data_IF_687581422663
#
_entry.id   IF_687581422663
#
_cell.length_a   1.000
_cell.length_b   1.000
_cell.length_c   1.000
_cell.angle_alpha   90.00
_cell.angle_beta   90.00
_cell.angle_gamma   90.00
#
_symmetry.space_group_name_H-M   'P 1'
#
loop_
_entity.id
_entity.type
_entity.pdbx_description
1 polymer ?
#
# COMPACT_ATOMS: atom_id res chain seq x y z
N UNK A 1 12.60 6.34 7.75
CA UNK A 1 12.55 7.66 7.15
C UNK A 1 11.46 7.80 6.65
N UNK A 2 10.48 9.40 7.07
CA UNK A 2 8.97 9.37 7.08
C UNK A 2 9.12 10.30 6.13
N UNK A 3 8.60 9.81 4.72
CA UNK A 3 8.55 10.53 3.34
C UNK A 3 7.27 9.89 2.70
N UNK A 4 6.00 10.72 2.94
CA UNK A 4 4.56 10.03 2.08
C UNK A 4 3.69 9.85 3.05
N UNK A 5 3.67 9.93 4.56
CA UNK A 5 2.45 10.30 4.99
C UNK A 5 2.25 11.86 5.83
N UNK A 6 2.83 12.72 5.15
CA UNK A 6 2.98 13.94 5.82
C UNK A 6 2.82 15.22 4.09
N UNK A 7 0.89 14.41 3.90
CA UNK A 7 0.74 15.63 2.89
C UNK A 7 -0.94 15.60 2.70
N UNK A 8 -1.32 15.02 3.73
CA UNK A 8 -2.59 14.85 3.63
C UNK A 8 -3.61 16.11 4.73
N UNK A 9 -2.62 16.34 5.54
CA UNK A 9 -3.07 17.55 6.52
C UNK A 9 -2.85 19.34 5.95
N UNK A 10 -2.57 19.19 4.65
CA UNK A 10 -2.17 20.69 4.56
C UNK A 10 -2.70 21.04 2.79
N UNK A 11 -4.32 20.54 2.64
CA UNK A 11 -4.60 21.53 1.96
C UNK A 11 -6.10 21.62 2.17
N UNK A 12 -6.75 22.16 3.60
CA UNK A 12 -7.35 22.60 4.57
C UNK A 12 -7.43 23.96 5.30
N UNK A 13 -7.35 24.79 4.19
CA UNK A 13 -7.49 26.44 4.27
C UNK A 13 -7.78 27.13 3.03
N UNK A 14 -9.01 27.82 2.92
CA UNK A 14 -9.48 28.73 1.73
C UNK A 14 -10.77 28.22 0.71
N UNK A 15 -11.56 27.63 1.80
CA UNK A 15 -12.65 27.31 0.98
C UNK A 15 -13.82 29.02 1.09
N UNK A 16 -13.13 29.95 0.26
CA UNK A 16 -13.97 30.98 0.41
C UNK A 16 -15.12 30.80 -0.05
N UNK A 17 -16.59 31.44 0.28
CA UNK A 17 -17.96 31.48 0.53
C UNK A 17 -18.05 31.57 -1.54
N UNK A 18 -18.48 30.02 -1.31
CA UNK A 18 -19.65 29.89 -2.60
C UNK A 18 -21.05 29.61 -1.96
N UNK A 19 -21.77 30.22 -2.21
CA UNK A 19 -23.73 30.32 -2.30
C UNK A 19 -23.87 28.45 -1.88
N UNK A 20 -23.36 28.42 -1.04
CA UNK A 20 -23.59 26.42 -0.31
C UNK A 20 -25.23 26.36 -0.78
N UNK A 21 -25.59 25.21 -1.50
CA UNK A 21 -27.01 24.23 -1.68
C UNK A 21 -27.74 25.32 -0.30
N UNK A 22 -28.63 25.10 0.23
CA UNK A 22 -29.56 24.53 0.91
C UNK A 22 -29.32 23.39 1.55
N UNK A 23 -29.21 22.31 0.48
CA UNK A 23 -29.15 20.62 1.16
C UNK A 23 -27.35 20.67 1.59
N UNK A 24 -26.41 21.34 0.87
CA UNK A 24 -25.15 20.78 1.65
C UNK A 24 -25.29 21.64 2.80
N UNK A 25 -25.55 22.83 3.01
CA UNK A 25 -25.61 23.68 4.19
C UNK A 25 -26.12 22.98 5.52
N UNK A 26 -27.41 22.15 5.07
CA UNK A 26 -28.25 21.17 6.21
C UNK A 26 -27.53 19.90 6.65
N UNK A 27 -26.56 19.87 5.67
CA UNK A 27 -25.96 18.00 5.74
C UNK A 27 -24.94 18.50 6.55
N UNK A 28 -24.28 19.62 5.78
CA UNK A 28 -22.58 20.37 6.92
C UNK A 28 -22.91 20.00 8.00
N UNK A 29 -24.07 20.93 8.87
CA UNK A 29 -24.74 20.98 10.07
C UNK A 29 -25.32 19.70 10.71
N UNK A 30 -25.35 18.91 9.97
CA UNK A 30 -26.14 17.63 10.54
C UNK A 30 -27.72 17.84 11.16
N UNK A 31 -28.57 19.06 10.37
CA UNK A 31 -29.60 19.32 10.44
C UNK A 31 -30.77 18.11 9.57
N UNK A 32 -30.80 17.22 10.32
CA UNK A 32 -31.51 16.19 9.91
C UNK A 32 -33.03 16.97 9.10
N UNK A 33 -33.46 17.77 10.24
CA UNK A 33 -34.70 18.35 9.79
C UNK A 33 -35.09 18.61 8.76
N UNK A 34 -33.92 19.84 8.60
CA UNK A 34 -33.17 20.58 7.34
C UNK A 34 -33.02 19.80 5.91
N UNK A 35 -32.41 18.94 6.32
CA UNK A 35 -32.11 18.12 5.37
C UNK A 35 -33.40 17.40 4.59
N UNK A 36 -34.39 16.62 5.54
CA UNK A 36 -35.47 15.94 5.01
C UNK A 36 -36.46 17.43 3.89
N UNK A 37 -36.27 18.22 4.81
CA UNK A 37 -36.91 19.74 4.01
C UNK A 37 -36.60 20.10 2.65
N UNK A 38 -35.39 19.73 2.32
CA UNK A 38 -34.44 20.24 1.32
C UNK A 38 -34.73 19.03 0.35
N UNK A 39 -34.76 17.44 0.27
CA UNK A 39 -34.94 17.08 -0.37
C UNK A 39 -36.60 16.69 -0.89
N UNK A 40 -37.27 17.25 0.48
CA UNK A 40 -39.18 17.42 -0.26
C UNK A 40 -39.05 18.44 -0.77
N UNK A 41 -38.57 19.49 -0.90
CA UNK A 41 -39.10 20.52 -1.56
C UNK A 41 -38.08 20.23 -3.18
N UNK A 42 -37.48 19.03 -3.76
CA UNK A 42 -36.84 18.95 -4.59
C UNK A 42 -35.73 19.33 -5.00
N UNK A 43 -34.78 19.22 -4.03
CA UNK A 43 -33.50 19.34 -3.94
C UNK A 43 -32.87 17.97 -4.63
N UNK A 44 -31.84 18.47 -5.53
CA UNK A 44 -31.61 16.83 -5.90
C UNK A 44 -30.48 16.41 -4.86
N UNK A 45 -30.36 15.54 -4.56
CA UNK A 45 -29.74 14.41 -4.08
C UNK A 45 -28.15 14.45 -3.99
N UNK A 46 -28.14 14.72 -5.76
CA UNK A 46 -26.99 13.78 -6.15
C UNK A 46 -26.26 15.25 -6.48
N UNK A 47 -26.68 16.19 -6.71
CA UNK A 47 -25.71 18.03 -6.39
C UNK A 47 -24.50 17.96 -6.07
N UNK A 48 -23.62 18.21 -6.55
CA UNK A 48 -21.79 18.50 -6.63
C UNK A 48 -21.99 19.99 -5.92
N UNK A 49 -21.63 20.15 -4.87
CA UNK A 49 -21.67 21.35 -4.54
C UNK A 49 -19.84 21.35 -4.47
N UNK A 50 -18.85 22.10 -5.58
CA UNK A 50 -17.11 22.52 -5.77
C UNK A 50 -17.36 20.77 -5.80
N UNK A 51 -18.15 19.96 -6.06
CA UNK A 51 -17.52 18.30 -7.01
C UNK A 51 -18.18 17.59 -5.59
N UNK A 52 -18.39 17.86 -4.35
CA UNK A 52 -18.72 17.10 -3.33
C UNK A 52 -20.12 16.53 -3.31
N UNK A 53 -20.39 16.08 -3.11
CA UNK A 53 -22.21 15.08 -3.20
C UNK A 53 -22.72 15.38 -1.74
N UNK A 54 -24.28 14.97 -1.24
CA UNK A 54 -24.14 15.49 0.03
C UNK A 54 -23.67 14.24 1.06
N UNK A 55 -24.05 12.84 0.22
CA UNK A 55 -23.55 11.86 0.90
C UNK A 55 -22.31 12.05 1.53
N UNK A 56 -21.04 12.31 0.46
CA UNK A 56 -19.83 12.84 0.88
C UNK A 56 -19.98 13.53 2.02
N UNK A 57 -20.28 14.67 1.67
CA UNK A 57 -20.32 15.70 2.59
C UNK A 57 -20.91 15.42 4.10
N UNK A 58 -21.47 14.39 4.28
CA UNK A 58 -22.45 14.19 5.59
C UNK A 58 -21.14 13.31 6.45
N UNK A 59 -20.59 12.36 5.63
CA UNK A 59 -19.22 11.43 5.79
C UNK A 59 -18.05 12.23 6.19
N UNK A 60 -18.03 13.15 5.78
CA UNK A 60 -16.76 13.75 5.97
C UNK A 60 -17.14 14.83 7.43
N UNK A 61 -18.44 14.88 6.96
CA UNK A 61 -19.02 16.14 8.68
C UNK A 61 -19.13 15.28 10.05
N UNK A 62 -18.98 13.91 10.12
CA UNK A 62 -18.78 13.12 10.95
C UNK A 62 -20.86 12.75 11.50
N UNK A 63 -21.53 12.56 10.79
CA UNK A 63 -22.82 12.62 11.11
C UNK A 63 -23.23 11.84 10.25
N UNK A 64 -23.55 10.19 11.03
CA UNK A 64 -24.16 8.79 10.80
C UNK A 64 -25.46 8.88 10.41
N UNK A 65 -26.02 9.84 11.54
CA UNK A 65 -27.75 9.82 11.10
C UNK A 65 -27.93 10.51 9.73
N UNK A 66 -27.11 11.58 8.82
CA UNK A 66 -27.19 12.20 8.05
C UNK A 66 -27.10 11.71 6.81
N UNK A 67 -25.62 10.95 7.08
CA UNK A 67 -25.64 9.53 6.14
C UNK A 67 -26.38 8.40 6.13
N UNK A 68 -27.51 8.05 6.64
CA UNK A 68 -28.37 7.31 6.90
C UNK A 68 -29.50 7.78 6.23
N UNK A 69 -30.13 8.82 6.70
CA UNK A 69 -31.02 9.39 5.81
C UNK A 69 -30.70 9.67 4.73
N UNK A 70 -29.42 10.00 3.87
CA UNK A 70 -29.45 10.47 2.66
C UNK A 70 -29.49 9.10 2.33
N UNK A 71 -28.89 7.81 2.36
CA UNK A 71 -28.98 6.61 1.57
C UNK A 71 -30.37 6.34 1.18
N UNK A 72 -31.47 6.76 2.41
CA UNK A 72 -32.34 6.37 2.65
C UNK A 72 -33.22 6.65 1.49
N UNK A 73 -32.78 7.99 1.79
CA UNK A 73 -33.62 8.66 0.11
C UNK A 73 -32.71 8.48 -1.29
N UNK A 74 -32.15 7.81 -1.08
CA UNK A 74 -31.66 7.06 -2.54
C UNK A 74 -30.65 7.77 -3.39
N UNK A 75 -29.67 8.45 -2.42
CA UNK A 75 -28.06 8.56 -2.27
C UNK A 75 -27.59 7.32 -2.78
N UNK A 76 -26.55 8.00 -4.07
CA UNK A 76 -25.82 6.91 -4.15
C UNK A 76 -24.57 6.09 -3.35
N UNK A 77 -24.40 5.27 -2.47
CA UNK A 77 -23.25 4.72 -1.83
C UNK A 77 -21.81 4.65 -2.64
N UNK A 78 -22.19 4.80 -3.60
CA UNK A 78 -20.82 4.13 -4.78
C UNK A 78 -20.21 5.29 -5.28
N UNK A 79 -21.53 6.68 -5.55
CA UNK A 79 -21.17 7.58 -6.53
C UNK A 79 -19.77 8.98 -6.03
N UNK A 80 -19.05 8.53 -6.84
CA UNK A 80 -18.11 9.49 -7.10
C UNK A 80 -18.65 11.30 -6.76
N UNK A 81 -17.30 11.62 -5.54
CA UNK A 81 -17.10 13.41 -5.97
C UNK A 81 -15.24 13.61 -6.09
N UNK A 82 -15.25 14.75 -6.10
CA UNK A 82 -13.87 14.92 -6.22
C UNK A 82 -13.14 14.81 -5.29
N UNK A 83 -13.68 14.71 -4.23
CA UNK A 83 -12.62 14.06 -2.78
C UNK A 83 -12.87 12.76 -3.27
N UNK A 84 -13.19 11.82 -3.58
CA UNK A 84 -13.74 10.28 -3.57
C UNK A 84 -14.92 9.85 -3.32
N UNK A 85 -15.10 8.37 -3.05
CA UNK A 85 -16.11 7.98 -2.69
C UNK A 85 -16.39 7.85 -1.13
N UNK A 86 -17.55 8.07 -0.90
CA UNK A 86 -18.30 8.28 0.19
C UNK A 86 -17.41 7.16 1.36
N UNK A 87 -16.82 6.17 0.91
CA UNK A 87 -16.69 5.04 2.00
C UNK A 87 -15.02 5.65 2.01
N UNK A 88 -14.03 6.68 0.96
CA UNK A 88 -12.89 6.90 1.13
C UNK A 88 -12.86 8.03 2.13
N UNK A 89 -13.88 8.78 2.65
CA UNK A 89 -14.08 9.74 3.58
C UNK A 89 -13.98 9.22 4.77
N UNK A 90 -15.07 7.93 5.20
CA UNK A 90 -15.02 7.19 6.11
C UNK A 90 -13.41 6.46 6.65
N UNK A 91 -13.22 5.70 5.56
CA UNK A 91 -11.54 5.20 5.87
C UNK A 91 -10.69 6.22 6.10
N UNK A 92 -10.66 7.30 5.53
CA UNK A 92 -9.65 8.49 6.27
C UNK A 92 -9.29 9.18 7.25
N UNK A 93 -11.05 8.85 7.62
CA UNK A 93 -10.97 9.58 9.26
C UNK A 93 -11.04 8.74 10.32
N UNK A 94 -10.49 6.77 9.91
CA UNK A 94 -10.86 6.17 10.74
C UNK A 94 -11.34 5.97 11.43
N UNK A 95 -12.62 5.92 10.67
CA UNK A 95 -14.14 5.78 11.23
C UNK A 95 -15.08 4.60 11.37
N UNK A 96 -15.00 3.68 12.36
CA UNK A 96 -15.28 2.48 11.33
C UNK A 96 -17.00 2.21 11.95
N UNK A 97 -17.59 3.36 12.43
CA UNK A 97 -19.09 3.24 12.27
C UNK A 97 -19.87 3.65 11.39
N UNK A 98 -18.75 4.67 10.55
CA UNK A 98 -19.12 5.10 9.37
C UNK A 98 -19.15 4.19 8.09
N UNK A 99 -17.85 3.61 8.29
CA UNK A 99 -17.78 2.26 7.21
C UNK A 99 -18.47 1.32 7.24
N UNK A 100 -18.93 0.81 8.17
CA UNK A 100 -19.86 -0.51 9.07
C UNK A 100 -21.22 0.01 8.41
N UNK A 101 -21.77 1.16 8.47
CA UNK A 101 -22.81 1.67 7.68
C UNK A 101 -23.04 1.85 5.51
N UNK A 102 -21.52 2.48 5.80
CA UNK A 102 -21.79 2.63 4.16
C UNK A 102 -21.18 1.08 3.94
N UNK A 103 -20.66 -0.39 4.04
CA UNK A 103 -20.62 -1.19 4.17
C UNK A 103 -21.57 -1.86 3.72
N UNK A 104 -22.79 -1.70 5.00
CA UNK A 104 -24.11 -2.20 5.21
C UNK A 104 -25.03 -2.14 3.71
N UNK A 105 -24.92 -0.71 3.50
CA UNK A 105 -25.37 -0.55 2.35
C UNK A 105 -24.67 -0.44 0.96
N UNK A 106 -23.98 -1.42 0.43
CA UNK A 106 -23.45 -1.77 -0.12
C UNK A 106 -22.15 -1.17 -0.94
N UNK A 107 -21.39 -0.04 -0.34
CA UNK A 107 -20.20 0.34 -0.57
C UNK A 107 -19.42 -0.75 -0.75
N UNK A 108 -18.48 -0.35 -2.26
CA UNK A 108 -17.69 -1.24 -2.90
C UNK A 108 -16.06 -1.54 -1.51
N UNK A 109 -16.17 -2.39 -0.95
CA UNK A 109 -14.78 -3.03 -0.58
C UNK A 109 -13.49 -3.09 -1.16
N UNK A 110 -13.91 -2.81 -2.24
CA UNK A 110 -12.57 -2.95 -3.40
C UNK A 110 -12.34 -1.55 -3.76
N UNK A 111 -13.06 -0.50 -3.63
CA UNK A 111 -12.96 0.93 -4.13
C UNK A 111 -11.42 1.06 -3.69
N UNK A 112 -10.82 1.87 -4.86
CA UNK A 112 -9.70 2.57 -4.70
C UNK A 112 -9.74 4.28 -5.05
N UNK A 113 -8.76 4.77 -4.24
CA UNK A 113 -8.15 6.13 -4.50
C UNK A 113 -7.26 6.77 -4.80
N UNK A 114 -6.72 7.04 -6.00
CA UNK A 114 -5.54 7.03 -6.69
C UNK A 114 -4.74 5.89 -7.09
N UNK A 115 -5.55 4.78 -7.42
CA UNK A 115 -4.65 3.52 -7.19
C UNK A 115 -4.26 2.89 -6.05
N UNK A 116 -4.74 3.41 -4.94
CA UNK A 116 -4.84 2.44 -3.50
C UNK A 116 -6.28 2.34 -3.39
N UNK A 117 -6.06 0.69 -2.71
CA UNK A 117 -7.71 0.15 -2.16
C UNK A 117 -7.34 0.39 -0.62
N UNK A 118 -9.15 0.71 -0.51
CA UNK A 118 -9.31 0.78 0.88
C UNK A 118 -8.83 0.59 2.10
N UNK A 119 -8.42 -0.94 1.61
CA UNK A 119 -7.80 -1.78 2.34
C UNK A 119 -6.61 -1.83 2.78
N UNK A 120 -5.91 -1.21 1.49
CA UNK A 120 -4.20 -0.72 2.15
C UNK A 120 -4.04 0.69 2.89
N UNK A 121 -4.97 1.59 2.53
CA UNK A 121 -5.34 3.04 3.41
C UNK A 121 -5.68 2.39 4.93
N UNK A 122 -6.91 1.52 5.51
CA UNK A 122 -7.35 0.69 6.91
C UNK A 122 -6.00 0.38 7.25
N UNK A 123 -4.70 -0.25 6.53
CA UNK A 123 -3.50 -0.86 7.23
C UNK A 123 -2.40 0.28 6.89
N UNK A 124 -2.33 1.37 6.50
CA UNK A 124 -1.45 2.35 6.44
C UNK A 124 -2.21 3.62 8.02
N UNK A 125 -3.26 3.34 8.32
CA UNK A 125 -3.59 4.10 9.01
C UNK A 125 -3.94 3.08 10.47
N UNK A 126 -3.11 1.94 10.02
CA UNK A 126 -3.08 1.20 11.58
C UNK A 126 -4.62 0.67 12.40
N UNK A 127 -5.65 0.42 11.76
CA UNK A 127 -6.95 0.33 12.07
C UNK A 127 -7.29 -0.97 11.67
N UNK A 128 -6.94 -1.84 12.76
CA UNK A 128 -7.75 -3.11 12.88
C UNK A 128 -9.00 -3.53 12.65
N UNK A 129 -10.01 -2.96 13.13
CA UNK A 129 -11.18 -2.94 12.51
C UNK A 129 -11.85 -2.25 11.64
N UNK A 130 -11.01 -1.29 11.00
CA UNK A 130 -11.12 -1.22 9.29
C UNK A 130 -10.96 -1.82 8.77
N UNK A 131 -10.15 -2.41 8.76
CA UNK A 131 -9.25 -3.91 8.39
C UNK A 131 -10.17 -5.12 8.58
N UNK A 132 -10.73 -5.45 9.68
CA UNK A 132 -11.72 -6.49 9.72
C UNK A 132 -13.08 -6.06 8.91
N UNK A 133 -13.88 -4.72 8.79
CA UNK A 133 -14.77 -4.41 8.39
C UNK A 133 -14.73 -4.77 6.76
N UNK A 134 -13.84 -4.60 6.11
CA UNK A 134 -13.28 -4.72 4.70
C UNK A 134 -13.12 -5.88 4.62
N UNK A 135 -12.34 -6.90 4.86
CA UNK A 135 -12.88 -8.04 4.60
C UNK A 135 -13.64 -9.09 5.11
N UNK A 136 -14.24 -8.49 5.95
CA UNK A 136 -15.64 -9.50 6.22
C UNK A 136 -16.65 -8.60 5.61
N UNK A 137 -16.57 -7.83 4.55
CA UNK A 137 -17.40 -7.15 3.71
C UNK A 137 -16.62 -7.70 1.81
N UNK A 138 -15.70 -8.49 1.96
CA UNK A 138 -15.18 -8.99 0.78
C UNK A 138 -14.38 -8.40 0.29
N UNK A 139 -13.03 -7.25 0.67
CA UNK A 139 -12.01 -6.87 0.33
C UNK A 139 -10.87 -7.93 -0.38
N UNK A 140 -10.40 -7.73 -1.40
CA UNK A 140 -9.32 -8.60 -1.78
C UNK A 140 -8.35 -8.23 -0.84
N UNK A 141 -7.97 -9.51 -0.16
CA UNK A 141 -6.90 -9.25 1.03
C UNK A 141 -4.98 -9.07 0.29
N UNK A 142 -5.29 -9.70 -1.16
CA UNK A 142 -3.94 -9.89 -2.05
C UNK A 142 -4.11 -8.58 -3.14
N UNK A 143 -4.89 -7.81 -2.95
CA UNK A 143 -5.16 -6.71 -3.92
C UNK A 143 -3.36 -5.76 -4.01
N UNK A 144 -3.00 -5.29 -4.84
CA UNK A 144 -2.12 -5.01 -5.15
C UNK A 144 -2.41 -3.36 -5.37
N UNK A 145 -1.18 -2.41 -4.58
CA UNK A 145 -0.73 -1.34 -4.77
C UNK A 145 0.45 -1.24 -5.47
N UNK A 146 0.54 -0.53 -6.33
CA UNK A 146 1.63 0.16 -7.02
C UNK A 146 2.69 1.53 -6.87
N UNK A 147 3.70 1.39 -6.20
CA UNK A 147 4.50 2.65 -5.95
C UNK A 147 5.70 2.52 -6.50
N UNK A 148 6.02 4.12 -6.69
CA UNK A 148 7.24 3.98 -7.34
C UNK A 148 7.05 4.51 -8.83
N UNK A 149 8.43 4.50 -9.75
CA UNK A 149 8.25 4.97 -11.26
C UNK A 149 7.39 4.85 -11.77
N UNK A 150 6.67 4.74 -12.39
CA UNK A 150 5.58 3.50 -12.96
C UNK A 150 6.64 3.04 -14.81
N UNK A 151 7.42 4.03 -14.71
CA UNK A 151 8.08 3.46 -16.14
C UNK A 151 9.67 2.76 -15.44
N UNK A 152 10.05 2.52 -14.49
CA UNK A 152 11.39 1.68 -13.56
C UNK A 152 11.00 0.39 -12.90
N UNK A 153 10.20 -0.36 -13.54
CA UNK A 153 9.83 -1.75 -12.26
C UNK A 153 9.78 -1.05 -11.33
N UNK A 154 7.96 -0.39 -11.19
CA UNK A 154 7.74 0.39 -9.68
C UNK A 154 7.60 -1.42 -8.77
N UNK A 155 7.66 -0.95 -7.74
CA UNK A 155 7.16 -1.54 -6.56
C UNK A 155 5.60 -2.21 -6.64
N UNK A 156 5.78 -3.22 -5.82
CA UNK A 156 4.03 -4.12 -5.78
C UNK A 156 3.91 -4.39 -4.37
N UNK A 157 2.75 -4.02 -3.41
CA UNK A 157 2.78 -3.87 -2.22
C UNK A 157 1.56 -4.35 -2.24
N UNK A 158 1.21 -5.06 -1.15
CA UNK A 158 -0.37 -6.23 -0.72
C UNK A 158 -0.32 -5.31 0.55
N UNK A 159 -1.71 -5.58 1.32
CA UNK A 159 -1.49 -5.03 2.49
C UNK A 159 -0.83 -5.78 3.54
N UNK A 160 -0.90 -7.01 3.21
CA UNK A 160 -0.07 -8.15 4.05
C UNK A 160 1.45 -7.04 4.31
N UNK A 161 2.41 -7.01 3.36
CA UNK A 161 3.46 -6.77 3.20
C UNK A 161 3.92 -5.67 3.90
N UNK A 162 2.67 -4.39 3.92
CA UNK A 162 2.43 -3.15 4.05
C UNK A 162 2.16 -3.18 5.63
N UNK A 163 1.21 -4.36 6.35
CA UNK A 163 1.11 -4.37 7.56
C UNK A 163 2.57 -4.58 8.75
N UNK A 164 3.50 -5.82 7.29
CA UNK A 164 4.68 -6.05 8.31
C UNK A 164 5.36 -4.92 7.91
N UNK A 165 5.88 -4.14 7.23
CA UNK A 165 6.78 -3.01 7.06
C UNK A 165 6.38 -2.18 8.44
N UNK A 166 5.04 -2.11 8.51
CA UNK A 166 4.68 -0.60 9.42
C UNK A 166 4.63 -1.61 11.12
N UNK A 167 5.01 -2.60 10.77
CA UNK A 167 5.36 -3.71 12.11
C UNK A 167 4.24 -3.52 13.16
N UNK A 168 3.29 -3.82 12.18
CA UNK A 168 1.99 -3.97 12.40
C UNK A 168 1.00 -5.64 12.85
N UNK A 169 1.89 -6.55 13.92
CA UNK A 169 2.00 -7.37 13.85
C UNK A 169 -0.23 -8.31 14.25
N UNK A 170 -1.11 -7.58 14.48
CA UNK A 170 -1.93 -8.30 14.70
C UNK A 170 -3.08 -8.04 13.57
N UNK A 171 -2.65 -6.65 12.37
CA UNK A 171 -3.11 -6.79 10.96
C UNK A 171 -2.21 -7.96 10.33
N UNK A 172 -1.27 -7.99 10.18
CA UNK A 172 -1.00 -8.78 9.59
C UNK A 172 -0.81 -10.38 9.91
N UNK A 173 -1.20 -10.46 11.38
CA UNK A 173 -1.82 -12.14 11.34
C UNK A 173 -3.34 -12.50 10.94
N UNK A 174 -3.46 -11.53 11.49
CA UNK A 174 -5.32 -11.35 10.57
C UNK A 174 -5.60 -11.85 9.23
N UNK A 175 -4.72 -10.28 8.45
CA UNK A 175 -5.05 -10.72 6.87
C UNK A 175 -4.22 -11.92 6.82
N UNK A 176 -2.90 -12.41 6.99
CA UNK A 176 -2.89 -13.97 6.81
C UNK A 176 -3.40 -14.77 7.07
N UNK A 177 -4.75 -14.93 8.33
CA UNK A 177 -5.46 -16.25 8.55
C UNK A 177 -6.66 -16.03 7.37
N UNK A 178 -7.04 -14.73 6.47
CA UNK A 178 -7.75 -14.22 5.83
C UNK A 178 -7.51 -14.64 4.51
N UNK A 179 -6.35 -15.47 3.50
CA UNK A 179 -6.13 -15.70 2.79
C UNK A 179 -5.22 -15.39 1.71
N UNK A 180 -4.06 -14.67 2.50
CA UNK A 180 -2.91 -13.93 2.26
C UNK A 180 -2.47 -14.93 1.35
N UNK A 181 -1.59 -14.74 -0.02
CA UNK A 181 -1.17 -15.59 -0.77
C UNK A 181 0.26 -15.07 -1.26
N UNK A 182 1.23 -15.24 -0.22
CA UNK A 182 2.75 -14.94 -0.21
C UNK A 182 3.59 -15.90 -1.34
N UNK A 183 4.38 -14.61 -2.57
CA UNK A 183 4.62 -15.24 -3.92
C UNK A 183 5.86 -16.20 -3.13
N UNK A 184 6.34 -17.40 -3.58
CA UNK A 184 7.45 -18.18 -3.20
C UNK A 184 7.91 -18.88 -4.55
N UNK A 185 8.55 -17.56 -5.55
CA UNK A 185 9.71 -18.52 -6.36
C UNK A 185 10.05 -19.58 -6.35
N UNK A 186 10.01 -20.53 -7.72
CA UNK A 186 10.76 -22.20 -7.86
C UNK A 186 12.25 -21.67 -7.11
N UNK A 187 12.88 -22.97 -7.04
CA UNK A 187 14.42 -23.00 -6.25
C UNK A 187 15.11 -22.57 -7.60
N UNK A 188 16.11 -22.28 -7.22
CA UNK A 188 17.28 -21.83 -8.56
C UNK A 188 18.44 -22.32 -8.66
N UNK A 189 18.87 -22.52 -7.40
CA UNK A 189 20.22 -23.32 -6.49
C UNK A 189 20.72 -24.08 -7.78
N UNK A 190 19.75 -25.19 -8.16
CA UNK A 190 20.29 -26.01 -9.40
C UNK A 190 20.25 -25.68 -10.59
N UNK A 191 20.26 -23.99 -11.21
CA UNK A 191 20.59 -23.65 -12.16
C UNK A 191 21.10 -22.37 -12.42
N UNK A 192 21.89 -21.72 -10.75
CA UNK A 192 22.38 -20.73 -10.77
C UNK A 192 23.91 -21.02 -11.65
N UNK A 193 24.45 -22.19 -12.35
CA UNK A 193 25.98 -22.13 -13.40
C UNK A 193 25.28 -21.35 -14.74
N UNK A 194 23.81 -21.49 -14.89
CA UNK A 194 23.60 -20.97 -16.02
C UNK A 194 23.87 -19.69 -16.11
N UNK A 195 23.60 -18.95 -15.19
CA UNK A 195 23.51 -17.32 -15.17
C UNK A 195 24.76 -16.23 -16.11
N UNK A 196 24.15 -15.89 -16.67
CA UNK A 196 25.20 -14.69 -17.47
C UNK A 196 25.40 -13.56 -16.41
N UNK A 197 26.63 -13.02 -16.74
CA UNK A 197 27.19 -11.89 -15.55
C UNK A 197 26.72 -10.68 -16.58
N UNK A 198 27.02 -10.42 -17.52
CA UNK A 198 26.86 -9.36 -18.54
C UNK A 198 25.83 -8.67 -18.91
N UNK A 199 24.69 -10.33 -18.96
CA UNK A 199 23.06 -9.80 -18.50
C UNK A 199 23.26 -9.20 -17.07
N UNK A 200 23.68 -9.63 -16.22
CA UNK A 200 23.49 -9.74 -14.85
C UNK A 200 23.77 -8.18 -14.88
N UNK A 201 25.08 -7.42 -15.14
CA UNK A 201 25.25 -6.39 -14.98
C UNK A 201 24.28 -5.18 -15.59
N UNK A 202 23.78 -5.85 -17.07
CA UNK A 202 22.89 -4.57 -17.67
C UNK A 202 21.88 -4.23 -17.33
N UNK A 203 20.81 -5.56 -15.98
CA UNK A 203 19.92 -5.27 -15.56
C UNK A 203 19.94 -4.86 -14.18
N UNK A 204 21.16 -4.99 -13.64
CA UNK A 204 21.44 -4.80 -12.21
C UNK A 204 21.68 -3.09 -12.34
N UNK A 205 22.19 -2.32 -13.41
CA UNK A 205 22.87 -0.78 -13.12
C UNK A 205 21.87 -0.04 -12.89
N UNK A 206 20.39 -0.06 -13.94
CA UNK A 206 19.30 0.90 -13.99
C UNK A 206 18.78 0.66 -12.62
N UNK A 207 18.28 -0.77 -12.13
CA UNK A 207 17.26 -1.40 -11.73
C UNK A 207 17.87 -1.58 -10.14
N UNK A 208 18.84 -1.73 -9.85
CA UNK A 208 19.73 -1.88 -8.26
C UNK A 208 20.69 -1.10 -7.98
N UNK A 209 21.57 -0.69 -8.55
CA UNK A 209 22.43 0.26 -8.08
C UNK A 209 22.50 1.30 -7.37
N UNK A 210 21.29 1.78 -7.72
CA UNK A 210 20.82 3.28 -7.06
C UNK A 210 20.55 2.89 -5.67
N UNK A 211 20.34 1.64 -5.25
CA UNK A 211 20.00 1.58 -3.85
C UNK A 211 21.26 -0.08 -3.20
N UNK A 212 22.00 -0.39 -4.03
CA UNK A 212 22.43 -1.11 -3.69
C UNK A 212 24.16 -1.43 -3.90
N UNK A 213 24.74 -0.43 -4.86
CA UNK A 213 26.14 -0.53 -5.18
C UNK A 213 26.95 0.21 -4.05
N UNK A 214 28.65 -0.05 -4.10
CA UNK A 214 29.08 0.38 -3.03
C UNK A 214 30.13 1.35 -4.01
N UNK A 215 30.33 1.98 -2.88
CA UNK A 215 31.77 3.08 -2.53
C UNK A 215 33.04 2.16 -2.87
N UNK A 216 34.28 2.48 -3.31
CA UNK A 216 35.57 2.74 -2.96
C UNK A 216 35.52 4.20 -2.25
N UNK A 217 35.24 5.33 -3.05
CA UNK A 217 34.64 6.94 -2.88
C UNK A 217 33.70 7.38 -3.46
N UNK A 218 32.59 6.41 -3.77
CA UNK A 218 31.56 7.07 -4.81
C UNK A 218 30.30 8.00 -4.59
N UNK A 219 28.65 6.92 -4.13
CA UNK A 219 27.40 7.69 -3.58
C UNK A 219 26.75 7.52 -2.29
N UNK A 220 26.12 8.01 -1.36
CA UNK A 220 25.43 7.00 -0.43
C UNK A 220 25.21 5.85 -1.19
N UNK A 221 24.42 5.00 -0.25
CA UNK A 221 23.85 3.86 -0.27
C UNK A 221 22.12 3.65 0.40
N UNK A 222 21.31 3.52 -0.46
CA UNK A 222 20.09 3.41 0.41
C UNK A 222 19.74 2.21 1.01
N UNK A 223 20.35 1.05 0.57
CA UNK A 223 20.10 0.01 1.20
C UNK A 223 21.67 -0.74 1.17
N UNK A 224 21.26 -2.12 2.45
CA UNK A 224 22.87 -2.77 2.50
C UNK A 224 23.37 -3.30 1.09
N UNK A 225 24.40 -3.68 1.03
CA UNK A 225 24.78 -4.25 -0.40
C UNK A 225 24.32 -5.74 -0.65
N UNK A 226 24.27 -6.28 -1.79
CA UNK A 226 23.72 -7.30 -2.52
C UNK A 226 24.64 -8.53 -3.17
N UNK A 227 26.10 -8.09 -3.10
CA UNK A 227 27.46 -8.84 -3.11
C UNK A 227 27.69 -9.36 -1.67
N UNK A 228 28.67 -10.74 -1.79
CA UNK A 228 29.01 -10.89 0.00
C UNK A 228 27.57 -11.74 0.76
N UNK A 229 26.64 -11.06 0.03
CA UNK A 229 25.23 -11.67 0.60
C UNK A 229 24.92 -13.06 1.34
N UNK A 230 25.34 -13.75 0.04
CA UNK A 230 25.14 -15.44 0.38
C UNK A 230 26.33 -15.75 1.28
N UNK A 231 25.67 -16.35 2.35
CA UNK A 231 26.91 -16.64 4.02
C UNK A 231 26.99 -15.59 4.54
N UNK A 232 26.38 -14.10 4.25
CA UNK A 232 26.30 -13.05 5.64
C UNK A 232 25.09 -13.54 6.22
N UNK A 233 24.83 -13.44 7.92
CA UNK A 233 24.08 -13.29 8.96
C UNK A 233 22.94 -12.23 8.60
N UNK A 234 21.76 -12.78 8.34
CA UNK A 234 20.15 -12.06 7.91
C UNK A 234 20.61 -11.02 9.07
N UNK A 235 19.77 -9.62 8.51
CA UNK A 235 19.99 -8.28 9.68
C UNK A 235 21.54 -7.67 10.12
N UNK A 236 22.75 -8.13 9.41
CA UNK A 236 23.61 -7.66 10.09
C UNK A 236 24.39 -6.32 9.80
N UNK A 237 23.27 -6.13 9.00
CA UNK A 237 23.82 -4.91 8.10
C UNK A 237 22.91 -3.68 9.24
N UNK A 238 23.66 -2.98 9.45
CA UNK A 238 22.78 -2.20 10.43
C UNK A 238 22.16 -0.94 9.17
N UNK A 239 21.05 -1.10 9.05
CA UNK A 239 20.60 -0.27 8.36
C UNK A 239 18.84 0.22 8.90
N UNK A 240 18.75 1.94 9.01
CA UNK A 240 17.47 2.32 9.14
C UNK A 240 16.16 1.81 8.76
N UNK A 241 16.49 1.66 7.38
CA UNK A 241 15.26 1.35 6.81
C UNK A 241 14.35 -0.19 6.87
N UNK A 242 15.07 -1.14 8.19
CA UNK A 242 15.37 -2.25 8.15
C UNK A 242 13.46 -1.91 9.32
N UNK A 243 12.42 -2.93 9.21
CA UNK A 243 11.69 -3.09 9.96
C UNK A 243 11.99 -4.10 11.27
N UNK A 244 11.34 -3.75 11.87
CA UNK A 244 11.26 -4.71 13.35
C UNK A 244 11.31 -6.54 12.83
N UNK A 245 10.69 -6.46 11.97
CA UNK A 245 10.26 -8.28 10.98
C UNK A 245 11.76 -8.19 10.74
N UNK A 246 11.66 -7.66 9.89
CA UNK A 246 13.23 -7.78 9.16
C UNK A 246 14.56 -8.01 10.32
N UNK A 247 14.56 -7.08 11.39
CA UNK A 247 15.96 -7.04 11.94
C UNK A 247 16.42 -7.98 12.81
N UNK A 248 14.42 -8.83 12.80
CA UNK A 248 14.78 -10.20 13.74
C UNK A 248 14.66 -11.38 13.20
N UNK A 249 15.61 -11.60 11.53
CA UNK A 249 16.03 -12.59 11.24
C UNK A 249 16.76 -12.91 11.42
N UNK A 250 17.37 -14.74 11.74
CA UNK A 250 17.53 -15.01 12.16
C UNK A 250 18.92 -16.07 11.03
N UNK A 251 19.95 -16.45 11.48
CA UNK A 251 20.54 -17.88 10.40
C UNK A 251 21.50 -16.80 9.20
N UNK A 252 21.73 -17.63 8.29
CA UNK A 252 22.57 -16.79 7.14
C UNK A 252 22.00 -16.82 5.70
N UNK A 253 21.96 -15.99 5.04
CA UNK A 253 21.56 -15.78 3.76
C UNK A 253 21.88 -16.68 2.77
N UNK A 254 21.19 -17.83 1.80
CA UNK A 254 21.31 -18.66 1.22
C UNK A 254 21.21 -18.14 -0.16
N UNK A 255 21.43 -18.96 -1.20
CA UNK A 255 21.40 -18.72 -2.54
C UNK A 255 19.91 -18.38 -2.79
N UNK A 256 18.78 -19.47 -2.32
CA UNK A 256 17.78 -19.20 -2.18
C UNK A 256 17.03 -18.08 -1.80
N UNK A 257 17.55 -17.62 -0.42
CA UNK A 257 16.72 -16.56 0.24
C UNK A 257 17.28 -15.00 -0.78
N UNK A 258 18.35 -15.42 -1.18
CA UNK A 258 18.65 -13.96 -2.57
C UNK A 258 17.52 -13.88 -3.80
N UNK A 259 17.38 -15.45 -4.08
CA UNK A 259 16.43 -16.18 -5.65
C UNK A 259 14.65 -15.14 -4.78
N UNK A 260 14.26 -15.55 -3.69
CA UNK A 260 13.30 -15.41 -3.29
C UNK A 260 13.17 -13.47 -3.25
N UNK A 261 13.99 -13.00 -1.91
CA UNK A 261 14.27 -11.13 -2.38
C UNK A 261 14.68 -10.97 -3.78
N UNK A 262 15.01 -11.51 -4.91
CA UNK A 262 15.42 -10.80 -6.01
C UNK A 262 13.91 -10.62 -6.70
N UNK A 263 13.12 -11.93 -6.45
CA UNK A 263 11.51 -11.95 -7.28
C UNK A 263 11.13 -11.30 -7.29
N UNK A 264 10.87 -10.65 -5.98
CA UNK A 264 9.68 -9.33 -5.47
C UNK A 264 10.23 -8.63 -3.99
N UNK A 265 10.98 -8.07 -4.24
CA UNK A 265 10.81 -7.85 -2.84
C UNK A 265 10.29 -7.32 -1.46
N UNK A 266 9.02 -6.78 -2.13
CA UNK A 266 7.98 -6.16 -1.39
C UNK A 266 6.65 -6.85 -0.83
N UNK A 267 6.73 -8.31 -2.13
CA UNK A 267 5.96 -9.46 -2.34
C UNK A 267 6.31 -10.89 -1.60
N UNK A 268 7.63 -10.81 -1.59
CA UNK A 268 8.33 -12.18 -0.86
C UNK A 268 8.98 -12.22 0.30
N UNK A 269 9.49 -11.16 0.62
CA UNK A 269 10.20 -10.74 2.47
C UNK A 269 9.30 -9.63 2.75
N UNK A 270 8.65 -10.27 4.20
CA UNK A 270 7.57 -9.14 4.76
C UNK A 270 8.66 -8.56 5.76
N UNK A 271 8.53 -7.00 5.50
CA UNK A 271 9.00 -6.18 6.67
C UNK A 271 9.67 -5.47 5.37
N UNK A 272 9.92 -5.75 4.12
CA UNK A 272 10.99 -4.69 3.29
C UNK A 272 10.09 -3.42 2.70
N UNK A 273 10.83 -2.58 2.78
CA UNK A 273 10.31 -1.04 1.93
C UNK A 273 11.20 -0.81 0.70
N UNK A 274 10.77 -1.19 -0.60
CA UNK A 274 11.85 -0.65 -1.41
C UNK A 274 10.29 -0.25 -2.46
N UNK A 275 11.08 0.68 -3.52
CA UNK A 275 10.36 1.19 -4.89
C UNK A 275 10.50 0.78 -5.81
N UNK A 276 11.46 -0.42 -6.08
CA UNK A 276 11.60 -1.24 -7.15
C UNK A 276 11.14 -2.59 -7.17
N UNK A 277 10.39 -3.28 -7.82
CA UNK A 277 9.82 -4.61 -8.26
C UNK A 277 10.82 -5.66 -7.88
N UNK A 278 12.30 -5.22 -8.52
CA UNK A 278 13.29 -6.30 -8.46
C UNK A 278 13.02 -6.93 -9.47
N UNK A 279 13.75 -8.18 -9.78
CA UNK A 279 13.60 -8.90 -10.95
C UNK A 279 12.81 -10.36 -11.21
N UNK A 280 11.85 -10.04 -11.19
CA UNK A 280 10.46 -11.35 -11.23
C UNK A 280 10.86 -12.41 -12.55
N UNK A 281 11.31 -11.95 -13.32
CA UNK A 281 11.77 -13.29 -14.36
C UNK A 281 12.94 -14.38 -13.74
N UNK A 282 12.43 -15.60 -13.19
CA UNK A 282 13.99 -16.42 -13.60
C UNK A 282 15.18 -16.11 -14.11
N UNK A 283 15.46 -15.91 -15.15
CA UNK A 283 16.60 -15.30 -16.11
C UNK A 283 17.54 -14.56 -15.79
N UNK A 284 16.28 -13.65 -15.21
CA UNK A 284 17.15 -12.00 -14.82
C UNK A 284 17.49 -12.73 -13.47
N UNK A 285 16.90 -13.14 -12.44
CA UNK A 285 17.75 -13.75 -10.75
C UNK A 285 18.55 -14.69 -11.14
N UNK A 286 18.74 -15.45 -12.24
CA UNK A 286 20.25 -15.94 -12.57
C UNK A 286 21.41 -15.12 -13.31
N UNK A 287 21.21 -14.17 -13.68
CA UNK A 287 22.05 -13.37 -13.98
C UNK A 287 22.55 -12.11 -13.09
N UNK A 288 21.37 -11.86 -12.59
CA UNK A 288 21.86 -10.71 -11.20
C UNK A 288 22.56 -11.53 -10.44
N UNK A 289 22.35 -13.04 -9.87
CA UNK A 289 22.86 -13.54 -9.40
C UNK A 289 24.48 -13.71 -9.69
N UNK A 290 24.63 -14.50 -10.89
CA UNK A 290 25.95 -14.60 -11.25
C UNK A 290 26.91 -13.25 -11.44
N UNK A 291 26.76 -12.27 -11.80
CA UNK A 291 26.66 -10.61 -11.72
C UNK A 291 27.21 -10.73 -10.05
N UNK A 292 26.67 -10.99 -9.17
CA UNK A 292 26.84 -10.51 -7.73
C UNK A 292 28.17 -11.03 -7.50
N UNK A 293 28.17 -12.19 -7.79
CA UNK A 293 29.05 -13.51 -7.47
C UNK A 293 30.53 -12.77 -8.16
N UNK A 294 30.66 -12.08 -9.01
CA UNK A 294 31.53 -11.54 -9.96
C UNK A 294 32.50 -9.99 -8.82
N UNK A 295 31.50 -9.57 -8.10
CA UNK A 295 31.50 -8.77 -7.11
C UNK A 295 32.23 -9.29 -5.78
N UNK A 296 32.28 -10.42 -5.99
CA UNK A 296 32.29 -10.70 -4.25
C UNK A 296 33.74 -10.92 -4.15
N UNK A 297 34.33 -10.54 -2.92
CA UNK A 297 35.59 -11.03 -2.48
C UNK A 297 35.67 -12.09 -2.59
N UNK A 298 35.14 -13.10 -2.22
CA UNK A 298 35.13 -14.62 -1.72
C UNK A 298 33.58 -15.08 -1.56
N UNK A 299 33.23 -15.15 -3.60
CA UNK A 299 31.99 -16.20 -3.59
C UNK A 299 31.18 -17.59 -2.93
N UNK A 300 30.22 -17.34 -2.59
CA UNK A 300 30.33 -18.53 -2.16
C UNK A 300 29.89 -20.03 -2.54
N UNK A 301 30.32 -21.22 -2.52
CA UNK A 301 30.66 -22.27 -3.60
C UNK A 301 28.99 -22.65 -4.60
N UNK A 302 28.60 -22.64 -5.37
CA UNK A 302 27.32 -22.91 -6.33
C UNK A 302 27.06 -24.74 -5.72
N UNK A 303 25.85 -24.77 -5.34
CA UNK A 303 25.12 -26.21 -4.80
C UNK A 303 25.13 -26.82 -5.96
#
# INVERSE_FOLDING_TARGET
MRELIGSALIYLSALTAAQCGPLHEAVKSGDLTAIAAALDAGANIEEQEKGVTPLFLAVRSGHPEAVELLIERGAGVNNPSALGLPLTGAVLQNSADLMRLLLAHGADPNAASRGERMLHFAVANGCLDCVKLLVEAGADVNAVWTRGDPARLPAIITPYHLARHNDQAEIAAYLLAHGVTILKPAPIAAKLAKGDPAKGKAFFAPNCSSCHATRAQGGPTRGPNLWNVVGRDKASTKFAGYSKTLSAWEGAWTYEDLNIFLAGPTLTTPGVDMEIRGAPEETDRLDVIAYLRTLADTPAPLP
#
